data_IF_024521095550
#
_entry.id   IF_024521095550
#
_cell.length_a   1.000
_cell.length_b   1.000
_cell.length_c   1.000
_cell.angle_alpha   90.00
_cell.angle_beta   90.00
_cell.angle_gamma   90.00
#
_symmetry.space_group_name_H-M   'P 1'
#
loop_
_entity.id
_entity.type
_entity.pdbx_description
1 polymer ?
#
# COMPACT_ATOMS: atom_id res chain seq x y z
N UNK A 1 1.09 -5.99 -16.17
CA UNK A 1 0.93 -4.85 -16.34
C UNK A 1 0.74 -4.05 -15.06
N UNK A 2 1.13 -3.89 -14.22
CA UNK A 2 1.13 -2.78 -12.94
C UNK A 2 2.61 -2.06 -13.20
N UNK A 3 2.30 -0.70 -13.65
CA UNK A 3 3.27 -0.16 -13.31
C UNK A 3 3.96 0.45 -11.91
N UNK A 4 5.08 -0.01 -11.96
CA UNK A 4 6.62 0.21 -11.00
C UNK A 4 5.85 2.23 -11.13
N UNK A 5 6.00 2.15 -9.59
CA UNK A 5 6.27 3.79 -9.44
C UNK A 5 7.60 3.55 -8.64
N UNK A 6 8.78 4.67 -9.01
CA UNK A 6 10.19 4.79 -8.79
C UNK A 6 10.77 4.79 -7.50
N UNK A 7 11.11 3.26 -7.05
CA UNK A 7 11.87 3.79 -5.41
C UNK A 7 13.08 3.70 -6.40
N UNK A 8 14.02 5.34 -6.25
CA UNK A 8 15.20 6.10 -6.38
C UNK A 8 16.32 4.64 -5.71
N UNK A 9 16.73 4.10 -7.28
CA UNK A 9 17.84 3.55 -6.95
C UNK A 9 18.64 4.36 -6.56
N UNK A 10 19.27 4.71 -5.41
CA UNK A 10 20.23 4.65 -5.37
C UNK A 10 21.56 3.29 -5.50
N UNK A 11 22.28 3.63 -6.36
CA UNK A 11 23.10 3.23 -6.86
C UNK A 11 24.63 3.63 -5.80
N UNK A 12 24.25 2.90 -4.63
CA UNK A 12 25.64 2.55 -3.94
C UNK A 12 26.21 1.19 -3.89
N UNK A 13 26.88 0.77 -4.75
CA UNK A 13 28.45 1.25 -5.05
C UNK A 13 28.92 0.34 -3.93
N UNK A 14 29.47 -1.14 -4.41
CA UNK A 14 30.55 -1.95 -3.83
C UNK A 14 31.10 -1.53 -3.08
N UNK A 15 31.29 -0.79 -1.59
CA UNK A 15 32.12 -0.57 -0.82
C UNK A 15 32.21 -1.81 0.51
N UNK A 16 33.92 -2.87 -0.05
CA UNK A 16 33.93 -3.27 0.58
C UNK A 16 34.50 -3.37 2.46
N UNK A 17 33.34 -3.66 2.98
CA UNK A 17 33.55 -3.29 4.86
C UNK A 17 34.93 -3.82 5.54
N UNK A 18 35.60 -2.36 5.72
CA UNK A 18 36.96 -2.46 6.12
C UNK A 18 36.48 -2.54 7.47
N UNK A 19 36.41 -3.16 8.25
CA UNK A 19 36.00 -3.72 9.93
C UNK A 19 36.80 -2.86 10.37
N UNK A 20 36.37 -1.72 10.85
CA UNK A 20 36.47 -1.14 12.27
C UNK A 20 35.64 -1.39 12.92
N UNK A 21 36.26 -1.69 14.41
CA UNK A 21 35.34 -2.08 15.50
C UNK A 21 34.77 -0.91 16.23
N UNK A 22 34.87 0.58 15.87
CA UNK A 22 34.53 1.68 16.07
C UNK A 22 33.21 1.88 15.59
N UNK A 23 32.85 1.47 14.42
CA UNK A 23 32.42 1.88 13.80
C UNK A 23 30.59 1.70 14.37
N UNK A 24 30.61 0.15 14.72
CA UNK A 24 29.45 -0.24 14.63
C UNK A 24 28.54 0.09 16.01
N UNK A 25 29.05 0.91 16.81
CA UNK A 25 28.84 1.52 18.04
C UNK A 25 28.15 2.52 17.41
N UNK A 26 28.76 3.63 16.67
CA UNK A 26 28.17 4.84 16.48
C UNK A 26 27.01 4.19 15.11
N UNK A 27 26.99 3.40 14.54
CA UNK A 27 25.30 3.07 14.13
C UNK A 27 24.80 2.43 14.79
N UNK A 28 25.09 1.47 15.49
CA UNK A 28 24.40 1.56 16.94
C UNK A 28 23.42 2.59 17.23
N UNK A 29 24.39 3.39 17.77
CA UNK A 29 23.62 4.65 18.42
C UNK A 29 22.53 5.74 17.82
N UNK A 30 23.10 5.96 16.19
CA UNK A 30 21.90 6.47 15.62
C UNK A 30 20.76 5.94 14.83
N UNK A 31 20.75 4.67 15.11
CA UNK A 31 19.68 3.58 14.80
C UNK A 31 18.39 3.79 15.73
N UNK A 32 19.02 4.30 17.43
CA UNK A 32 18.28 4.58 18.32
C UNK A 32 17.19 6.00 18.80
N UNK A 33 18.22 7.00 17.29
CA UNK A 33 17.56 8.46 18.00
C UNK A 33 16.61 9.17 16.50
N UNK A 34 15.89 7.48 15.80
CA UNK A 34 14.85 7.76 14.76
C UNK A 34 13.82 7.88 15.80
N UNK A 35 12.94 8.79 15.37
CA UNK A 35 11.71 9.45 15.72
C UNK A 35 11.05 8.39 14.88
N UNK A 36 9.82 7.59 15.94
CA UNK A 36 8.88 7.09 15.16
C UNK A 36 7.84 7.66 14.48
N UNK A 37 7.95 8.12 12.79
CA UNK A 37 7.44 8.65 12.28
C UNK A 37 5.83 7.69 12.28
N UNK A 38 5.29 8.05 13.29
CA UNK A 38 3.50 7.72 12.83
C UNK A 38 3.12 8.27 12.02
N UNK A 39 3.12 7.29 10.31
CA UNK A 39 2.40 8.23 9.87
C UNK A 39 0.91 7.87 9.82
N UNK A 40 0.45 8.83 10.46
CA UNK A 40 -1.21 8.63 10.68
C UNK A 40 -2.09 9.19 9.28
N UNK A 41 -2.36 8.10 8.76
CA UNK A 41 -3.20 8.61 7.03
C UNK A 41 -4.72 8.64 8.14
N UNK A 42 -4.58 10.00 7.75
CA UNK A 42 -6.14 10.54 8.25
C UNK A 42 -7.06 9.68 7.87
N UNK A 43 -7.91 9.45 8.20
CA UNK A 43 -9.50 8.61 8.58
C UNK A 43 -10.54 9.41 7.42
N UNK A 44 -10.68 8.46 6.06
CA UNK A 44 -11.68 9.13 5.42
C UNK A 44 -12.85 9.22 6.10
N UNK A 45 -13.61 10.51 5.63
CA UNK A 45 -15.01 10.29 6.03
C UNK A 45 -15.87 9.26 6.14
N UNK A 46 -16.42 8.50 7.08
CA UNK A 46 -17.21 7.90 7.08
C UNK A 46 -18.29 7.48 6.00
N UNK A 47 -18.81 8.80 5.25
CA UNK A 47 -19.75 8.72 4.58
C UNK A 47 -18.96 8.32 3.01
N UNK A 48 -17.54 8.55 3.03
CA UNK A 48 -17.08 8.25 1.79
C UNK A 48 -16.36 6.35 1.92
N UNK A 49 -16.45 6.22 3.18
CA UNK A 49 -16.13 4.78 3.29
C UNK A 49 -17.28 4.05 2.91
N UNK A 50 -18.36 4.86 3.15
CA UNK A 50 -19.69 3.80 3.12
C UNK A 50 -19.80 3.80 1.45
N UNK A 51 -19.57 4.68 0.95
CA UNK A 51 -19.65 4.55 -0.37
C UNK A 51 -19.06 3.90 -1.25
N UNK A 52 -17.95 3.61 -0.94
CA UNK A 52 -16.90 2.63 -1.78
C UNK A 52 -17.32 1.26 -1.18
N UNK A 53 -17.87 0.94 -0.03
CA UNK A 53 -18.23 -0.24 0.66
C UNK A 53 -19.54 -0.67 -0.46
N UNK A 54 -20.58 -0.07 -0.66
CA UNK A 54 -21.35 -0.22 -1.29
C UNK A 54 -21.20 -0.36 -2.60
N UNK A 55 -20.27 0.11 -3.04
CA UNK A 55 -19.86 -0.29 -5.03
C UNK A 55 -18.97 -1.30 -5.06
N UNK A 56 -18.23 -1.78 -4.09
CA UNK A 56 -17.62 -3.01 -3.46
C UNK A 56 -18.57 -4.17 -3.41
N UNK A 57 -19.54 -4.25 -3.04
CA UNK A 57 -20.81 -4.70 -2.45
C UNK A 57 -21.81 -4.97 -4.03
N UNK A 58 -21.62 -3.94 -5.07
CA UNK A 58 -22.21 -4.19 -6.07
C UNK A 58 -21.40 -4.71 -7.32
N UNK A 59 -20.54 -4.64 -7.21
CA UNK A 59 -19.40 -5.27 -8.07
C UNK A 59 -19.26 -7.23 -7.76
N UNK A 60 -19.70 -7.39 -6.44
CA UNK A 60 -19.33 -8.54 -5.45
C UNK A 60 -21.15 -9.04 -6.05
N UNK A 61 -22.03 -8.49 -5.78
CA UNK A 61 -23.11 -9.05 -7.08
C UNK A 61 -23.24 -9.39 -7.73
N UNK A 62 -22.97 -8.41 -8.85
CA UNK A 62 -22.87 -8.36 -10.32
C UNK A 62 -21.69 -9.88 -10.87
N UNK A 63 -20.45 -10.29 -10.13
CA UNK A 63 -19.68 -11.50 -9.82
C UNK A 63 -20.22 -12.59 -9.74
N UNK A 64 -21.53 -12.65 -8.65
CA UNK A 64 -21.96 -13.64 -8.09
C UNK A 64 -23.31 -14.02 -8.95
N UNK A 65 -23.85 -13.36 -9.38
CA UNK A 65 -24.43 -13.47 -10.53
C UNK A 65 -24.31 -13.87 -11.92
N UNK A 66 -23.16 -13.43 -12.34
CA UNK A 66 -22.12 -14.36 -13.45
C UNK A 66 -22.21 -13.27 -14.50
N UNK A 67 -21.98 -13.66 -15.39
CA UNK A 67 -21.45 -12.61 -16.81
C UNK A 67 -20.59 -13.19 -17.54
N UNK A 68 -20.56 -12.10 -19.39
CA UNK A 68 -19.32 -12.71 -19.73
C UNK A 68 -18.09 -12.31 -19.20
N UNK A 69 -17.17 -13.40 -19.90
CA UNK A 69 -15.84 -13.68 -19.42
C UNK A 69 -15.14 -11.81 -18.88
N UNK A 70 -15.55 -11.09 -20.03
CA UNK A 70 -15.16 -9.73 -19.99
C UNK A 70 -15.76 -8.45 -19.16
N UNK A 71 -16.80 -8.92 -18.66
CA UNK A 71 -17.72 -8.74 -17.52
C UNK A 71 -16.84 -8.98 -16.04
N UNK A 72 -16.64 -10.04 -16.10
CA UNK A 72 -16.27 -10.67 -14.92
C UNK A 72 -14.45 -10.12 -14.53
N UNK A 73 -14.16 -9.99 -15.64
CA UNK A 73 -12.49 -9.49 -15.27
C UNK A 73 -12.30 -7.84 -15.40
N UNK A 74 -14.02 -7.17 -16.14
CA UNK A 74 -13.79 -5.59 -15.52
C UNK A 74 -14.24 -5.66 -14.44
N UNK A 75 -15.38 -6.11 -13.42
CA UNK A 75 -15.84 -6.52 -12.12
C UNK A 75 -14.63 -5.97 -11.30
N UNK A 76 -13.92 -7.57 -11.69
CA UNK A 76 -12.76 -7.98 -11.02
C UNK A 76 -11.74 -6.45 -10.46
N UNK A 77 -11.29 -5.92 -11.93
CA UNK A 77 -10.25 -4.67 -12.08
C UNK A 77 -10.91 -3.61 -11.14
N UNK A 78 -12.51 -3.10 -11.01
CA UNK A 78 -13.06 -2.53 -10.72
C UNK A 78 -12.86 -2.49 -9.19
N UNK A 79 -13.34 -3.81 -8.75
CA UNK A 79 -13.26 -3.81 -7.19
C UNK A 79 -12.43 -4.11 -6.72
N UNK A 80 -11.67 -4.48 -7.07
CA UNK A 80 -9.53 -4.27 -6.33
C UNK A 80 -9.60 -2.89 -6.63
N UNK A 81 -9.32 -2.24 -7.42
CA UNK A 81 -9.19 -0.23 -7.40
C UNK A 81 -9.71 0.39 -6.05
N UNK A 82 -11.26 -0.34 -6.12
CA UNK A 82 -12.13 0.10 -4.52
C UNK A 82 -11.21 -0.58 -3.51
N UNK A 83 -10.86 -1.85 -3.55
CA UNK A 83 -10.70 -1.76 -2.04
C UNK A 83 -8.68 -1.12 -2.06
N UNK A 84 -8.01 -1.26 -2.91
CA UNK A 84 -7.24 -0.10 -2.57
C UNK A 84 -7.27 1.62 -1.92
N UNK A 85 -8.43 1.62 -2.98
CA UNK A 85 -8.79 3.25 -2.50
C UNK A 85 -9.38 3.13 -0.93
N UNK A 86 -9.92 2.16 -0.66
CA UNK A 86 -10.87 1.59 0.92
C UNK A 86 -9.57 1.66 1.86
N UNK A 87 -8.40 1.06 1.38
CA UNK A 87 -7.74 0.99 2.44
C UNK A 87 -6.56 1.83 2.62
N UNK A 88 -6.14 2.66 1.72
CA UNK A 88 -5.59 4.22 1.43
C UNK A 88 -6.34 5.40 1.97
N UNK A 89 -8.03 4.98 2.37
CA UNK A 89 -8.21 5.80 3.30
C UNK A 89 -8.55 5.39 4.72
N UNK A 90 -7.68 4.69 4.83
CA UNK A 90 -7.30 4.31 6.56
C UNK A 90 -9.46 3.60 6.95
N UNK A 91 -10.05 3.01 6.64
CA UNK A 91 -11.53 2.83 6.56
C UNK A 91 -11.26 1.55 7.19
N UNK A 92 -11.95 1.65 8.29
CA UNK A 92 -11.80 0.29 9.05
C UNK A 92 -13.44 -0.39 8.45
N UNK A 93 -13.29 -1.73 8.32
CA UNK A 93 -14.67 -2.56 8.16
C UNK A 93 -15.31 -2.68 9.08
#
# INVERSE_FOLDING_TARGET
MQITQPQAVAVLGFLRPVFCPFGIRLLLFLLLLSPLVSVEAKPGSQASCKKIEQQIKQYTRLRRAGGSARQMDNWHRKRHQLKVRYSKLSCRL
#
